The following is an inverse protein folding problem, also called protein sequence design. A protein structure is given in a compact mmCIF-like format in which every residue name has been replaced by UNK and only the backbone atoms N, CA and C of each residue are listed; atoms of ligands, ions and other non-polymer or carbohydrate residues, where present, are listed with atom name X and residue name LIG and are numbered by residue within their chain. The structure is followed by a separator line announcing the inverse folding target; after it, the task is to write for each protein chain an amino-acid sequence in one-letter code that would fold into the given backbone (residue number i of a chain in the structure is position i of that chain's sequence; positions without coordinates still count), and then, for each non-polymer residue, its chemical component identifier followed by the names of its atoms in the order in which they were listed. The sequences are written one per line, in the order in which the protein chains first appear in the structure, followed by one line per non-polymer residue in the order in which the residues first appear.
data_IF_890759923954
#
_entry.id   IF_890759923954
#
_cell.length_a   1.000
_cell.length_b   1.000
_cell.length_c   1.000
_cell.angle_alpha   90.00
_cell.angle_beta   90.00
_cell.angle_gamma   90.00
#
_symmetry.space_group_name_H-M   'P 1'
#
loop_
_entity.id
_entity.type
_entity.pdbx_description
1 polymer ?
#
# COMPACT_ATOMS: atom_id res chain seq x y z
N UNK A 1 8.46 8.23 38.78
CA UNK A 1 7.47 8.40 37.48
C UNK A 1 6.06 9.75 38.01
N UNK A 2 6.47 10.64 37.43
CA UNK A 2 5.68 11.65 37.66
C UNK A 2 4.08 11.81 37.19
N UNK A 3 3.51 12.67 37.69
CA UNK A 3 1.91 12.08 36.93
C UNK A 3 2.30 12.80 35.27
N UNK A 4 2.91 13.72 35.12
CA UNK A 4 3.27 14.31 33.89
C UNK A 4 3.89 12.89 32.73
N UNK A 5 5.06 12.60 33.35
CA UNK A 5 5.89 11.44 33.04
C UNK A 5 4.96 10.23 32.58
N UNK A 6 3.96 9.95 33.18
CA UNK A 6 2.68 8.86 33.29
C UNK A 6 1.71 9.80 32.00
N UNK A 7 1.27 10.56 31.81
CA UNK A 7 0.62 11.66 30.98
C UNK A 7 0.78 11.06 29.05
N UNK A 8 2.30 11.75 29.79
CA UNK A 8 3.29 11.37 28.06
C UNK A 8 3.29 10.15 27.87
N UNK A 9 3.36 9.35 28.55
CA UNK A 9 3.67 7.77 28.25
C UNK A 9 2.36 7.19 27.87
N UNK A 10 1.35 7.17 28.29
CA UNK A 10 0.20 6.99 28.15
C UNK A 10 -0.44 7.26 26.68
N UNK A 11 -0.04 8.83 26.50
CA UNK A 11 -0.29 9.62 25.28
C UNK A 11 0.11 8.40 24.16
N UNK A 12 1.48 8.57 24.12
CA UNK A 12 2.35 7.42 23.36
C UNK A 12 1.58 6.36 23.12
N UNK A 13 1.73 5.31 23.97
CA UNK A 13 0.83 3.89 23.68
C UNK A 13 0.23 4.21 22.97
N UNK A 14 -1.12 5.05 23.64
CA UNK A 14 -2.79 5.57 22.96
C UNK A 14 -2.56 5.65 21.03
N UNK A 15 -1.42 6.37 20.81
CA UNK A 15 -1.30 6.87 19.69
C UNK A 15 -0.60 5.74 18.95
N UNK A 16 0.27 5.13 19.67
CA UNK A 16 0.72 3.60 18.83
C UNK A 16 -0.19 3.05 18.74
N UNK A 17 -1.35 2.71 19.35
CA UNK A 17 -2.44 1.44 19.16
C UNK A 17 -3.12 1.97 18.30
N UNK A 18 -3.49 3.70 18.28
CA UNK A 18 -4.25 3.98 17.24
C UNK A 18 -3.42 3.93 15.59
N UNK A 19 -2.53 4.30 15.33
CA UNK A 19 -1.66 4.13 14.16
C UNK A 19 -1.51 2.48 13.79
N UNK A 20 -1.38 1.92 14.32
CA UNK A 20 -1.67 0.42 14.42
C UNK A 20 -2.90 0.30 13.60
N UNK A 21 -3.88 0.63 14.26
CA UNK A 21 -5.38 0.52 13.62
C UNK A 21 -5.77 1.16 12.87
N UNK A 22 -4.55 2.25 12.39
CA UNK A 22 -4.87 2.61 10.76
C UNK A 22 -5.09 1.81 10.13
N UNK A 23 -3.66 1.15 9.96
CA UNK A 23 -3.44 -0.14 8.97
C UNK A 23 -4.10 -1.34 8.52
N UNK A 24 -4.68 -1.37 10.27
CA UNK A 24 -5.62 -3.12 10.54
C UNK A 24 -6.94 -2.57 9.39
N UNK A 25 -7.44 -1.78 9.78
CA UNK A 25 -8.61 -0.90 9.20
C UNK A 25 -8.31 -0.74 7.63
N UNK A 26 -7.14 -0.55 7.05
CA UNK A 26 -7.18 -0.21 5.76
C UNK A 26 -6.63 -1.98 5.09
N UNK A 27 -5.88 -3.00 5.52
CA UNK A 27 -5.70 -4.02 5.46
C UNK A 27 -7.26 -5.18 5.33
N UNK A 28 -8.02 -4.72 6.50
CA UNK A 28 -9.25 -5.26 6.36
C UNK A 28 -9.65 -5.06 5.87
N UNK A 29 -9.86 -3.50 5.26
CA UNK A 29 -11.19 -2.73 4.64
C UNK A 29 -10.69 -3.27 2.89
N UNK A 30 -9.96 -3.89 2.24
CA UNK A 30 -9.08 -3.85 1.17
C UNK A 30 -9.63 -5.59 0.56
N UNK A 31 -9.45 -6.49 1.76
CA UNK A 31 -9.70 -7.57 1.86
C UNK A 31 -11.28 -7.95 1.92
N UNK A 32 -12.30 -7.19 2.55
CA UNK A 32 -13.33 -7.18 2.74
C UNK A 32 -14.39 -6.27 1.75
N UNK A 33 -13.79 -5.69 0.94
CA UNK A 33 -14.09 -4.80 -0.19
C UNK A 33 -14.81 -3.53 0.67
N UNK A 34 -14.68 -3.26 1.70
CA UNK A 34 -15.35 -2.49 2.40
C UNK A 34 -14.82 -1.36 2.41
N UNK A 35 -15.04 0.28 1.38
CA UNK A 35 -15.22 1.37 1.34
C UNK A 35 -14.79 2.67 2.51
N UNK A 36 -15.80 2.44 3.28
CA UNK A 36 -15.76 3.28 4.31
C UNK A 36 -14.56 2.70 5.23
N UNK A 37 -14.45 1.55 5.77
CA UNK A 37 -13.06 1.23 6.59
C UNK A 37 -11.50 1.48 5.44
N UNK A 38 -11.60 1.45 4.13
CA UNK A 38 -10.65 2.00 3.58
C UNK A 38 -10.66 3.15 3.42
N UNK A 39 -11.28 4.39 3.78
CA UNK A 39 -11.97 5.67 3.68
C UNK A 39 -11.13 6.26 4.91
N UNK A 40 -11.80 5.25 5.66
CA UNK A 40 -11.29 5.81 7.29
C UNK A 40 -9.98 5.72 7.54
N UNK A 41 -8.98 5.62 7.24
CA UNK A 41 -7.58 5.32 7.52
C UNK A 41 -6.93 6.30 6.69
N UNK A 42 -7.20 7.18 5.65
CA UNK A 42 -6.97 8.23 5.03
C UNK A 42 -7.26 9.59 5.67
N UNK A 43 -6.44 10.63 5.65
CA UNK A 43 -7.26 12.14 5.39
C UNK A 43 -7.51 12.18 4.09
N UNK A 44 -8.23 13.59 3.51
CA UNK A 44 -8.77 13.72 2.16
C UNK A 44 -7.61 13.79 1.85
N UNK A 45 -6.56 14.65 1.67
CA UNK A 45 -5.29 15.26 1.30
C UNK A 45 -4.62 13.91 1.27
N UNK A 46 -4.72 12.80 1.06
CA UNK A 46 -3.81 11.72 0.90
C UNK A 46 -3.55 11.51 -0.14
N UNK A 47 -1.75 10.82 -0.53
CA UNK A 47 -1.37 10.51 -1.39
C UNK A 47 -1.49 9.16 -1.17
N UNK A 48 -1.66 7.83 -2.50
CA UNK A 48 -1.22 6.56 -2.17
C UNK A 48 -0.25 6.39 -3.20
N UNK A 49 0.96 5.69 -3.18
CA UNK A 49 1.77 4.96 -4.12
C UNK A 49 1.87 3.93 -4.11
N UNK A 50 0.93 3.30 -4.46
CA UNK A 50 0.53 2.09 -4.78
C UNK A 50 1.78 0.84 -5.55
N UNK A 51 2.24 1.08 -5.97
CA UNK A 51 3.72 0.88 -6.60
C UNK A 51 3.10 1.05 -8.01
N UNK A 52 2.19 0.45 -8.50
CA UNK A 52 1.80 0.88 -10.55
C UNK A 52 -0.07 1.11 -10.14
N UNK A 53 -0.25 1.81 -8.80
CA UNK A 53 -0.90 3.34 -9.31
C UNK A 53 0.02 4.20 -8.10
N UNK A 54 -1.11 5.15 -8.36
CA UNK A 54 -0.47 6.67 -7.81
C UNK A 54 -1.72 7.39 -7.62
N UNK A 55 -2.56 7.80 -6.69
CA UNK A 55 -2.92 9.17 -6.56
C UNK A 55 -3.89 8.88 -4.97
N UNK A 56 -5.34 9.99 -5.41
CA UNK A 56 -5.97 10.04 -4.28
C UNK A 56 -7.21 8.23 -3.56
N UNK A 57 -6.98 8.59 -1.88
CA UNK A 57 -7.81 7.25 -0.84
C UNK A 57 -8.64 6.74 -2.47
N UNK A 58 -9.46 7.93 -2.85
CA UNK A 58 -10.62 7.42 -3.72
C UNK A 58 -10.78 6.97 -5.24
N UNK A 59 -9.48 7.63 -5.26
CA UNK A 59 -8.68 7.04 -6.62
C UNK A 59 -8.52 5.09 -6.85
N UNK A 60 -7.51 4.92 -5.48
CA UNK A 60 -7.38 3.96 -4.83
C UNK A 60 -8.45 3.28 -5.22
N UNK A 61 -9.00 3.10 -3.98
CA UNK A 61 -10.19 2.35 -3.87
C UNK A 61 -10.85 1.98 -5.33
N UNK A 62 -10.94 3.14 -5.77
CA UNK A 62 -11.66 2.64 -7.81
C UNK A 62 -11.22 1.50 -7.71
N UNK A 63 -9.42 1.73 -7.86
CA UNK A 63 -8.32 1.10 -8.59
C UNK A 63 -8.52 -0.58 -8.27
N UNK A 64 -8.38 -0.33 -6.89
CA UNK A 64 -7.92 -1.75 -5.97
C UNK A 64 -9.13 -2.49 -5.92
N UNK A 65 -10.54 -2.25 -6.16
CA UNK A 65 -11.83 -2.40 -5.91
C UNK A 65 -12.01 -3.37 -6.99
N UNK A 66 -11.70 -2.77 -7.94
CA UNK A 66 -11.75 -3.72 -9.80
C UNK A 66 -10.99 -4.28 -9.79
N UNK A 67 -9.61 -4.36 -9.33
CA UNK A 67 -8.55 -5.37 -9.20
C UNK A 67 -9.01 -6.67 -8.46
N UNK A 68 -9.05 -6.42 -7.15
CA UNK A 68 -9.57 -7.83 -6.30
C UNK A 68 -10.50 -8.28 -7.06
N UNK A 69 -11.92 -7.59 -7.08
CA UNK A 69 -12.99 -7.95 -7.40
C UNK A 69 -13.36 -8.47 -9.20
N UNK A 70 -12.40 -8.44 -10.04
CA UNK A 70 -12.01 -9.14 -11.43
C UNK A 70 -11.52 -10.09 -11.29
N UNK A 71 -9.86 -10.28 -10.04
CA UNK A 71 -8.75 -11.23 -10.81
C UNK A 71 -8.99 -11.99 -9.57
N UNK A 72 -9.67 -12.05 -8.30
CA UNK A 72 -9.15 -12.41 -6.95
C UNK A 72 -10.91 -12.90 -6.56
N UNK A 73 -11.04 -14.38 -5.75
CA UNK A 73 -11.65 -14.95 -5.42
C UNK A 73 -11.99 -14.70 -3.86
N UNK A 74 -10.41 -14.74 -3.00
CA UNK A 74 -10.18 -14.34 -2.20
C UNK A 74 -8.89 -13.28 -1.73
N UNK A 75 -8.83 -12.08 -0.87
CA UNK A 75 -7.20 -12.40 -0.83
C UNK A 75 -7.06 -11.83 0.90
N UNK A 76 -6.17 -12.17 1.37
CA UNK A 76 -5.88 -11.56 2.94
C UNK A 76 -4.20 -10.61 3.13
N UNK A 77 -4.21 -9.42 3.69
CA UNK A 77 -2.96 -9.17 4.03
C UNK A 77 -3.02 -9.44 5.62
N UNK A 78 -1.97 -9.95 5.76
CA UNK A 78 -1.71 -10.51 7.50
C UNK A 78 -0.24 -9.25 7.39
N UNK A 79 -0.69 -8.40 8.39
CA UNK A 79 0.52 -7.58 8.91
C UNK A 79 1.81 -7.88 10.11
N UNK A 80 2.69 -7.85 9.90
CA UNK A 80 3.98 -8.06 10.65
C UNK A 80 4.69 -7.12 11.51
N UNK A 81 6.12 -7.11 11.64
CA UNK A 81 6.69 -6.00 12.35
C UNK A 81 6.09 -4.53 12.00
N UNK A 82 5.99 -4.21 12.91
CA UNK A 82 5.25 -2.48 12.75
C UNK A 82 5.82 -1.32 13.78
N UNK A 83 6.96 -0.70 13.21
CA UNK A 83 7.75 -0.12 13.55
C UNK A 83 6.88 1.78 13.04
N UNK A 84 6.66 2.39 14.48
CA UNK A 84 6.31 3.88 14.32
C UNK A 84 6.96 4.91 15.14
N UNK A 85 7.57 6.04 14.47
CA UNK A 85 8.14 6.68 15.10
C UNK A 85 7.86 8.17 15.05
N UNK A 86 6.50 8.75 16.42
CA UNK A 86 5.89 9.29 16.38
C UNK A 86 6.88 10.97 17.10
N UNK A 87 6.23 11.88 16.15
CA UNK A 87 6.76 13.06 17.11
C UNK A 87 5.55 13.86 16.96
N UNK A 88 5.08 14.19 18.34
CA UNK A 88 3.63 15.31 18.46
C UNK A 88 2.63 14.78 17.67
N UNK A 89 2.07 15.39 16.69
CA UNK A 89 1.06 14.97 16.10
C UNK A 89 1.50 14.31 14.42
N UNK A 90 2.78 13.78 14.39
CA UNK A 90 2.83 13.44 12.73
C UNK A 90 3.95 12.29 13.29
N UNK A 91 3.42 10.95 12.75
CA UNK A 91 4.13 9.61 12.81
C UNK A 91 4.67 9.17 11.24
N UNK A 92 5.83 8.80 11.45
CA UNK A 92 6.48 8.04 10.09
C UNK A 92 6.62 6.34 10.48
N UNK A 93 6.03 5.19 9.47
CA UNK A 93 6.09 4.36 9.82
C UNK A 93 6.36 3.35 8.68
N UNK A 94 6.52 1.96 9.36
CA UNK A 94 7.17 1.25 8.65
C UNK A 94 6.54 -0.18 8.85
N UNK A 95 5.00 -0.89 8.08
CA UNK A 95 4.72 -2.15 8.58
C UNK A 95 5.21 -3.05 7.32
N UNK A 96 5.33 -4.15 7.64
CA UNK A 96 5.79 -5.64 6.89
C UNK A 96 4.23 -6.16 6.67
N UNK A 97 3.94 -6.24 5.74
CA UNK A 97 3.20 -7.45 4.84
C UNK A 97 3.53 -8.38 4.56
N UNK A 98 2.75 -9.42 4.64
CA UNK A 98 2.46 -11.05 3.20
C UNK A 98 1.10 -10.55 2.86
N UNK A 99 0.79 -10.55 1.62
CA UNK A 99 -0.19 -10.44 0.77
C UNK A 99 -0.33 -11.94 0.72
N UNK A 100 -1.83 -12.60 0.25
CA UNK A 100 -2.04 -14.11 -0.44
C UNK A 100 -3.40 -14.07 -1.08
N UNK A 101 -3.61 -14.24 -2.04
CA UNK A 101 -4.74 -13.81 -3.43
C UNK A 101 -4.64 -15.27 -4.01
N UNK A 102 -5.96 -15.70 -3.63
CA UNK A 102 -6.74 -16.87 -4.74
C UNK A 102 -7.22 -16.19 -5.85
N UNK A 103 -6.51 -16.63 -7.09
CA UNK A 103 -7.03 -16.01 -8.08
C UNK A 103 -8.12 -16.56 -8.88
N UNK A 104 -8.88 -15.58 -9.79
CA UNK A 104 -10.14 -16.56 -10.76
C UNK A 104 -9.33 -16.90 -12.40
N UNK A 105 -8.32 -16.94 -12.71
CA UNK A 105 -7.37 -16.99 -13.39
C UNK A 105 -6.12 -17.34 -13.33
N UNK A 106 -4.98 -17.68 -14.40
CA UNK A 106 -3.77 -18.36 -14.08
C UNK A 106 -3.13 -18.90 -13.13
N UNK A 107 -2.12 -18.62 -12.42
CA UNK A 107 -1.97 -19.15 -11.30
C UNK A 107 -2.79 -18.74 -10.34
N UNK A 108 -2.98 -20.72 -9.11
CA UNK A 108 -4.14 -20.20 -8.42
C UNK A 108 -3.96 -19.12 -7.49
N UNK A 109 -2.63 -19.16 -7.02
CA UNK A 109 -2.32 -18.27 -6.02
C UNK A 109 -0.97 -17.46 -5.83
N UNK A 110 -1.42 -16.16 -5.75
CA UNK A 110 -0.17 -15.24 -5.04
C UNK A 110 -0.18 -15.14 -4.07
N UNK A 111 1.71 -14.92 -3.76
CA UNK A 111 1.90 -14.41 -2.39
C UNK A 111 3.00 -13.27 -2.61
N UNK A 112 2.90 -12.04 -1.72
CA UNK A 112 3.61 -11.40 -2.11
C UNK A 112 4.10 -10.87 -0.77
N UNK A 113 5.33 -10.47 -0.22
CA UNK A 113 5.66 -9.85 0.42
C UNK A 113 6.66 -7.93 -0.08
N UNK A 114 5.84 -7.31 1.17
CA UNK A 114 6.19 -5.59 1.21
C UNK A 114 6.24 -5.29 2.40
N UNK A 115 6.09 -3.95 1.93
CA UNK A 115 6.49 -2.97 3.13
C UNK A 115 5.00 -2.09 3.09
N UNK A 116 4.42 -1.18 3.57
CA UNK A 116 3.80 0.50 4.10
C UNK A 116 4.99 0.72 4.69
N UNK A 117 5.42 1.96 4.07
CA UNK A 117 5.76 3.04 4.26
C UNK A 117 5.19 4.34 4.18
N UNK A 118 4.48 5.05 5.50
CA UNK A 118 3.22 5.66 5.96
C UNK A 118 3.92 7.15 6.35
N UNK A 119 3.84 8.32 6.14
CA UNK A 119 3.56 8.88 7.16
C UNK A 119 1.83 9.33 7.50
N UNK A 120 2.00 9.78 8.61
CA UNK A 120 0.20 9.96 9.19
C UNK A 120 0.31 10.99 10.41
N UNK A 121 -0.72 11.78 10.41
CA UNK A 121 -1.19 12.63 11.18
C UNK A 121 -1.86 12.24 11.90
N UNK A 122 -2.07 13.41 12.90
CA UNK A 122 -3.03 13.43 14.15
C UNK A 122 -4.02 14.37 14.00
N UNK A 123 -5.18 14.11 13.44
CA UNK A 123 -5.66 15.67 12.56
C UNK A 123 -7.50 15.51 13.49
N UNK A 124 -7.64 16.84 14.76
CA UNK A 124 -8.71 16.47 15.03
C UNK A 124 -8.60 15.48 16.20
N UNK A 125 -7.55 14.96 16.68
CA UNK A 125 -7.87 13.92 17.45
C UNK A 125 -7.71 12.43 16.95
N UNK A 126 -7.41 12.50 15.10
CA UNK A 126 -7.58 11.15 14.86
C UNK A 126 -6.55 10.91 13.82
N UNK A 127 -5.73 9.73 13.89
CA UNK A 127 -4.76 9.16 13.21
C UNK A 127 -5.16 8.98 12.34
N UNK A 128 -4.51 9.41 10.74
CA UNK A 128 -4.92 9.03 9.41
C UNK A 128 -3.48 9.01 8.45
N UNK A 129 -3.42 8.46 7.45
CA UNK A 129 -2.57 8.46 6.82
C UNK A 129 -2.34 9.83 5.68
N UNK A 130 -1.17 10.44 5.50
CA UNK A 130 -1.25 11.72 4.28
C UNK A 130 -0.14 11.02 3.29
N UNK A 131 0.36 10.22 3.35
CA UNK A 131 1.06 9.92 2.45
C UNK A 131 1.83 8.20 2.67
N UNK A 132 1.57 7.38 1.24
CA UNK A 132 1.80 5.83 1.78
C UNK A 132 2.81 5.87 0.50
N UNK A 133 3.82 5.41 0.73
CA UNK A 133 4.45 3.80 -0.06
C UNK A 133 4.25 2.72 -0.49
N UNK A 134 4.13 1.59 -1.11
CA UNK A 134 4.10 0.41 -1.05
C UNK A 134 5.12 -0.35 -1.70
N UNK A 135 6.12 -0.83 -0.83
CA UNK A 135 6.99 -1.48 -1.38
C UNK A 135 7.19 -3.16 -1.75
N UNK A 136 7.24 -3.16 -2.42
CA UNK A 136 7.16 -4.91 -3.02
C UNK A 136 8.30 -5.26 -2.52
N UNK A 137 8.75 -6.49 -1.86
CA UNK A 137 10.02 -6.75 -1.31
C UNK A 137 10.32 -7.77 -2.13
N UNK A 138 9.59 -8.50 -2.39
CA UNK A 138 9.75 -9.83 -3.19
C UNK A 138 8.22 -10.30 -3.42
N UNK A 139 7.96 -11.20 -4.63
CA UNK A 139 7.03 -12.04 -5.37
C UNK A 139 7.58 -13.32 -5.49
N UNK A 140 6.04 -14.18 -4.72
CA UNK A 140 7.06 -15.71 -4.51
C UNK A 140 6.21 -15.83 -6.06
N UNK A 141 7.15 -16.90 -7.24
CA UNK A 141 7.00 -17.85 -8.08
C UNK A 141 5.60 -18.60 -7.45
N UNK A 142 4.73 -18.71 -8.70
CA UNK A 142 3.67 -18.98 -8.44
C UNK A 142 3.75 -21.09 -7.88
N UNK A 143 3.46 -21.20 -6.95
CA UNK A 143 3.61 -22.73 -5.96
C UNK A 143 3.03 -23.71 -7.20
N UNK A 144 2.11 -23.34 -8.26
CA UNK A 144 1.49 -24.12 -9.06
C UNK A 144 1.75 -23.92 -10.49
N UNK A 145 2.58 -23.34 -10.81
CA UNK A 145 2.56 -23.57 -12.29
C UNK A 145 3.42 -24.35 -12.87
N UNK A 146 3.12 -25.22 -13.70
CA UNK A 146 4.02 -26.28 -14.80
C UNK A 146 5.68 -25.59 -14.30
N UNK A 147 6.38 -26.60 -13.96
CA UNK A 147 7.58 -26.87 -13.95
C UNK A 147 8.53 -25.26 -14.49
N UNK A 148 8.68 -24.02 -14.41
CA UNK A 148 9.53 -23.02 -14.78
C UNK A 148 8.94 -21.96 -15.71
N UNK A 149 7.84 -21.72 -15.24
CA UNK A 149 7.76 -19.85 -15.50
C UNK A 149 8.51 -18.68 -15.18
N UNK A 150 9.70 -18.62 -16.03
CA UNK A 150 10.86 -17.65 -16.05
C UNK A 150 10.43 -15.97 -16.60
N UNK A 151 9.14 -16.11 -17.31
CA UNK A 151 8.68 -15.20 -17.64
C UNK A 151 7.46 -13.82 -17.39
N UNK A 152 7.50 -12.67 -17.27
CA UNK A 152 6.31 -12.03 -16.57
C UNK A 152 4.65 -12.50 -16.54
N UNK A 153 4.70 -13.29 -18.10
CA UNK A 153 3.03 -13.71 -18.59
C UNK A 153 2.74 -14.59 -17.52
N UNK A 154 3.93 -15.51 -16.62
CA UNK A 154 3.55 -16.60 -15.25
C UNK A 154 4.29 -16.05 -14.28
N UNK A 155 4.40 -14.54 -13.66
CA UNK A 155 4.05 -14.37 -12.96
C UNK A 155 2.61 -14.33 -12.01
N UNK A 156 2.99 -14.15 -10.98
CA UNK A 156 1.61 -13.99 -9.93
C UNK A 156 1.47 -12.59 -10.54
N UNK A 157 -0.16 -12.62 -10.51
CA UNK A 157 -1.13 -10.93 -10.78
C UNK A 157 -0.30 -10.14 -12.43
N UNK A 158 0.25 -11.43 -13.37
CA UNK A 158 0.36 -10.43 -14.67
C UNK A 158 -0.53 -10.15 -14.87
N UNK A 159 -2.00 -11.06 -14.95
CA UNK A 159 -3.02 -10.83 -15.95
C UNK A 159 -4.11 -9.89 -15.24
N UNK A 160 -3.38 -9.19 -13.72
CA UNK A 160 -4.29 -8.37 -12.78
C UNK A 160 -4.47 -7.07 -13.34
N UNK A 161 -3.06 -6.77 -13.67
CA UNK A 161 -2.35 -5.28 -14.27
C UNK A 161 -2.81 -4.92 -15.77
N UNK A 162 -2.60 -3.82 -16.42
CA UNK A 162 -2.88 -2.86 -17.63
C UNK A 162 -2.15 -2.70 -17.82
N UNK A 163 -1.57 -2.77 -19.28
CA UNK A 163 -0.14 -2.52 -20.23
C UNK A 163 0.66 -0.84 -19.53
N UNK A 164 -0.01 -0.12 -18.91
CA UNK A 164 0.00 0.90 -18.35
C UNK A 164 0.56 0.86 -16.98
N UNK A 165 -0.02 0.27 -15.73
CA UNK A 165 0.43 0.06 -14.55
C UNK A 165 1.79 -0.59 -14.52
N UNK A 166 1.97 -1.12 -15.36
CA UNK A 166 3.49 -1.92 -15.70
C UNK A 166 4.60 -0.97 -15.60
N UNK A 167 4.11 0.00 -16.61
CA UNK A 167 5.07 1.69 -16.90
C UNK A 167 5.32 2.46 -15.71
N UNK A 168 3.94 2.27 -15.24
CA UNK A 168 4.10 3.48 -13.55
C UNK A 168 4.86 2.59 -12.83
N UNK A 169 4.95 1.29 -12.75
CA UNK A 169 5.59 0.38 -11.51
C UNK A 169 6.98 0.09 -12.02
N UNK A 170 7.53 0.60 -13.22
CA UNK A 170 9.08 0.89 -13.51
C UNK A 170 9.81 1.92 -12.80
N UNK A 171 8.84 3.10 -12.67
CA UNK A 171 9.32 4.13 -11.62
C UNK A 171 8.92 4.34 -10.50
N UNK A 172 8.55 3.17 -9.65
CA UNK A 172 8.24 2.94 -8.59
C UNK A 172 9.77 2.83 -7.78
N UNK A 173 9.12 3.35 -6.35
CA UNK A 173 10.72 2.98 -5.13
C UNK A 173 10.83 1.91 -4.95
N UNK A 174 11.98 1.25 -5.14
CA UNK A 174 12.54 -0.05 -4.85
C UNK A 174 13.28 -0.47 -3.59
N UNK A 175 13.04 -1.57 -2.77
CA UNK A 175 13.51 -1.99 -1.47
C UNK A 175 15.11 -2.44 -1.82
N UNK A 176 15.82 -1.87 -0.78
CA UNK A 176 17.48 -1.80 -0.80
C UNK A 176 17.54 -2.53 0.75
N UNK A 177 18.84 -2.71 0.33
CA UNK A 177 19.50 -3.45 2.58
C UNK A 177 20.28 -2.46 2.75
N UNK A 178 20.06 -1.28 2.67
CA UNK A 178 20.81 0.35 3.16
C UNK A 178 19.83 1.22 3.65
N UNK A 179 21.02 2.26 3.77
CA UNK A 179 20.39 3.42 4.43
C UNK A 179 20.09 4.21 3.11
N UNK A 180 19.52 3.80 2.07
CA UNK A 180 19.31 4.15 0.67
C UNK A 180 17.20 3.71 0.38
N UNK A 181 17.18 2.92 1.74
CA UNK A 181 15.98 1.93 1.46
C UNK A 181 14.94 3.12 1.49
N UNK A 182 13.61 3.11 0.89
CA UNK A 182 12.31 3.61 1.27
C UNK A 182 11.93 4.19 2.55
N UNK A 183 12.49 3.12 3.39
CA UNK A 183 12.05 3.34 4.69
C UNK A 183 12.55 4.34 5.93
N UNK A 184 13.65 4.41 5.03
CA UNK A 184 14.49 5.79 5.88
C UNK A 184 14.07 7.22 5.52
N UNK A 185 13.44 7.28 4.70
CA UNK A 185 12.87 8.67 4.03
C UNK A 185 11.78 9.80 5.43
N UNK A 186 13.11 10.57 5.87
CA UNK A 186 11.87 11.20 7.14
C UNK A 186 11.94 13.10 6.43
N UNK A 187 10.80 13.60 6.29
CA UNK A 187 9.69 13.19 6.39
C UNK A 187 9.75 12.51 4.62
N UNK A 188 8.42 11.25 4.89
CA UNK A 188 8.16 10.74 3.60
C UNK A 188 7.17 11.68 2.69
N UNK A 189 7.41 12.12 1.59
CA UNK A 189 6.91 12.76 0.75
C UNK A 189 7.21 11.77 -0.97
N UNK A 190 5.63 11.69 -1.19
CA UNK A 190 5.30 11.36 -2.81
C UNK A 190 5.74 12.40 -3.77
N UNK A 191 7.18 11.54 -4.25
CA UNK A 191 7.42 12.01 -5.84
C UNK A 191 6.30 12.69 -6.42
N UNK A 192 6.04 14.09 -6.98
CA UNK A 192 5.59 14.58 -7.75
C UNK A 192 5.86 14.26 -9.14
N UNK A 193 6.37 13.51 -9.72
CA UNK A 193 6.75 12.98 -11.13
C UNK A 193 6.19 11.66 -11.34
N UNK A 194 5.88 10.87 -9.68
CA UNK A 194 5.20 9.36 -10.25
C UNK A 194 3.77 9.99 -10.00
N UNK A 195 3.28 10.94 -9.60
CA UNK A 195 1.85 11.52 -9.60
C UNK A 195 1.44 12.04 -10.67
N UNK A 196 2.46 12.82 -11.60
CA UNK A 196 2.09 13.29 -13.21
C UNK A 196 2.28 12.39 -13.66
N UNK A 197 3.00 11.17 -13.92
CA UNK A 197 3.38 10.27 -14.78
C UNK A 197 1.99 9.33 -14.83
N UNK A 198 1.57 8.84 -14.07
CA UNK A 198 0.61 7.93 -13.77
C UNK A 198 -1.06 8.63 -14.35
N UNK A 199 -0.75 10.09 -14.16
CA UNK A 199 -2.03 10.35 -14.72
C UNK A 199 -1.71 10.69 -15.92
N UNK A 200 -0.49 10.95 -16.52
CA UNK A 200 -0.49 10.62 -17.96
C UNK A 200 -0.63 9.48 -18.80
N UNK A 201 -0.45 8.57 -18.09
CA UNK A 201 0.05 7.29 -18.60
C UNK A 201 -1.87 6.58 -18.76
N UNK A 202 -2.78 6.72 -17.22
CA UNK A 202 -3.66 6.61 -17.32
C UNK A 202 -4.77 7.06 -17.96
N UNK A 203 -4.30 8.43 -17.82
CA UNK A 203 -4.89 9.01 -19.44
C UNK A 203 -5.08 8.87 -20.81
N UNK A 204 -3.83 8.17 -21.12
CA UNK A 204 -3.67 7.40 -22.42
C UNK A 204 -4.18 6.39 -22.98
N UNK A 205 -4.28 5.66 -21.42
CA UNK A 205 -4.87 4.38 -21.62
C UNK A 205 -6.45 4.47 -21.76
N UNK A 206 -6.98 5.56 -20.98
CA UNK A 206 -8.47 5.58 -20.84
C UNK A 206 -8.41 6.43 -22.47
N UNK A 207 -8.13 6.96 -23.09
CA UNK A 207 -8.00 7.78 -24.61
C UNK A 207 -8.64 6.63 -25.93
N UNK A 208 -7.30 5.78 -25.67
CA UNK A 208 -7.06 4.42 -26.37
C UNK A 208 -8.51 3.34 -26.23
N UNK A 209 -9.15 2.97 -25.29
CA UNK A 209 -10.29 2.75 -25.16
C UNK A 209 -11.61 3.20 -25.22
N UNK A 210 -11.39 4.82 -25.25
CA UNK A 210 -12.51 5.27 -26.08
C UNK A 210 -12.29 5.43 -27.89
N UNK A 211 -11.50 5.15 -28.16
CA UNK A 211 -11.46 5.28 -29.36
C UNK A 211 -12.09 4.01 -30.44
#
# INVERSE_FOLDING_TARGET
MTLEEMQEKLTYLMDRQEILDVVNRYCRGVDRLDREMVMSAYHEDAIDDHNMFVGSPDEFWSWVRKMHSENHSATQHMIGNHLAWIDGDVAHCETYLSYSGMNKTGAPFSAIGGRYIDRMEKRKGKWGIVAREYIVDWVAPSINTVEGSKTPEGGANYDCLQPFEFKVAETAPQPSRDRLDPSYRRPLEIDPDRISNYKALSGAAKDAVGA
#
